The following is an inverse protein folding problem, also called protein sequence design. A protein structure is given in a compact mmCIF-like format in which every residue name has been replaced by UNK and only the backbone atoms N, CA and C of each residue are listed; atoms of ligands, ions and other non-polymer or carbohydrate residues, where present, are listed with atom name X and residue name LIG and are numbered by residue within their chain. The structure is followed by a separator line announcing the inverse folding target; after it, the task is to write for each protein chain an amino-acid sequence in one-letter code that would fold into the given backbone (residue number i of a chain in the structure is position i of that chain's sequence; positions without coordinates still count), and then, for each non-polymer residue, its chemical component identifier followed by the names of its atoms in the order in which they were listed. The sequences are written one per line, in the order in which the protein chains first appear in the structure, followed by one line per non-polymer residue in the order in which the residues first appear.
data_IF_641508051618
#
_entry.id   IF_641508051618
#
_cell.length_a   1.000
_cell.length_b   1.000
_cell.length_c   1.000
_cell.angle_alpha   90.00
_cell.angle_beta   90.00
_cell.angle_gamma   90.00
#
_symmetry.space_group_name_H-M   'P 1'
#
loop_
_entity.id
_entity.type
_entity.pdbx_description
1 polymer ?
#
# COMPACT_ATOMS: atom_id res chain seq x y z
N UNK A 1 0.88 -42.94 -53.64
CA UNK A 1 0.86 -41.88 -53.90
C UNK A 1 -0.27 -40.70 -54.04
N UNK A 2 -0.62 -40.52 -52.75
CA UNK A 2 -1.76 -39.77 -52.56
C UNK A 2 -1.20 -38.05 -52.05
N UNK A 3 -1.61 -37.12 -52.11
CA UNK A 3 -0.56 -35.90 -52.10
C UNK A 3 -2.22 -35.07 -51.62
N UNK A 4 -2.48 -34.93 -50.25
CA UNK A 4 -3.52 -34.59 -49.32
C UNK A 4 -3.17 -32.82 -49.16
N UNK A 5 -3.18 -32.21 -49.81
CA UNK A 5 -2.66 -30.45 -49.89
C UNK A 5 -4.12 -30.07 -48.62
N UNK A 6 -3.55 -29.73 -47.38
CA UNK A 6 -4.46 -28.81 -46.36
C UNK A 6 -3.93 -27.67 -46.74
N UNK A 7 -5.00 -27.02 -47.18
CA UNK A 7 -5.49 -25.70 -47.58
C UNK A 7 -5.58 -24.86 -46.17
N UNK A 8 -5.29 -24.19 -45.30
CA UNK A 8 -5.39 -23.60 -44.37
C UNK A 8 -6.45 -22.13 -44.57
N UNK A 9 -7.14 -22.34 -43.49
CA UNK A 9 -8.38 -21.77 -44.12
C UNK A 9 -7.94 -20.21 -43.27
N UNK A 10 -8.70 -19.29 -43.71
CA UNK A 10 -8.61 -17.58 -43.54
C UNK A 10 -8.73 -17.54 -41.75
N UNK A 11 -8.29 -17.23 -40.88
CA UNK A 11 -9.02 -17.03 -39.45
C UNK A 11 -9.24 -15.74 -39.87
N UNK A 12 -10.53 -15.47 -39.62
CA UNK A 12 -11.55 -14.26 -39.69
C UNK A 12 -11.18 -13.82 -38.05
N UNK A 13 -10.65 -12.81 -37.87
CA UNK A 13 -10.13 -12.25 -36.52
C UNK A 13 -11.48 -11.53 -36.34
N UNK A 14 -12.19 -11.97 -35.21
CA UNK A 14 -13.32 -11.15 -34.55
C UNK A 14 -12.28 -10.09 -33.45
N UNK A 15 -12.73 -8.53 -33.74
CA UNK A 15 -12.09 -7.39 -32.89
C UNK A 15 -12.53 -7.69 -31.59
N UNK A 16 -11.43 -7.26 -30.92
CA UNK A 16 -11.80 -7.66 -29.15
C UNK A 16 -13.06 -6.34 -28.49
N UNK A 17 -13.86 -7.08 -27.20
CA UNK A 17 -15.07 -5.83 -26.99
C UNK A 17 -14.72 -5.35 -26.26
N UNK A 18 -13.35 -4.33 -26.22
CA UNK A 18 -12.76 -3.68 -24.72
C UNK A 18 -12.43 -2.29 -25.12
N UNK A 19 -12.87 -1.83 -26.46
CA UNK A 19 -12.76 0.19 -26.54
C UNK A 19 -13.92 0.26 -26.27
N UNK A 20 -15.02 -0.08 -26.12
CA UNK A 20 -16.91 0.21 -26.22
C UNK A 20 -16.60 0.30 -24.47
N UNK A 21 -16.08 -0.29 -23.65
CA UNK A 21 -16.22 -0.02 -21.98
C UNK A 21 -15.54 1.26 -21.55
N UNK A 22 -13.95 0.97 -22.54
CA UNK A 22 -13.31 2.63 -21.92
C UNK A 22 -13.96 3.87 -22.59
N UNK A 23 -14.85 3.80 -23.45
CA UNK A 23 -15.21 4.86 -24.10
C UNK A 23 -16.73 5.26 -23.00
N UNK A 24 -17.34 3.86 -21.86
CA UNK A 24 -18.74 4.46 -21.32
C UNK A 24 -18.09 5.08 -20.00
N UNK A 25 -17.20 4.72 -19.92
CA UNK A 25 -16.54 5.01 -18.37
C UNK A 25 -16.16 6.57 -18.57
N UNK A 26 -14.93 7.23 -19.96
CA UNK A 26 -14.93 8.24 -19.96
C UNK A 26 -16.00 9.15 -20.20
N UNK A 27 -17.21 8.66 -20.52
CA UNK A 27 -18.71 9.45 -20.77
C UNK A 27 -19.01 9.57 -19.36
N UNK A 28 -19.24 8.67 -18.37
CA UNK A 28 -19.72 8.66 -16.99
C UNK A 28 -18.78 10.14 -15.97
N UNK A 29 -17.40 9.81 -16.58
CA UNK A 29 -17.01 10.88 -15.36
C UNK A 29 -16.93 12.57 -16.13
N UNK A 30 -16.77 12.17 -17.32
CA UNK A 30 -17.38 13.70 -18.16
C UNK A 30 -18.88 14.63 -17.47
N UNK A 31 -19.59 13.55 -17.30
CA UNK A 31 -21.37 13.61 -16.50
C UNK A 31 -20.85 13.82 -15.40
N UNK A 32 -20.22 13.36 -14.45
CA UNK A 32 -20.01 13.94 -13.09
C UNK A 32 -19.85 15.38 -12.98
N UNK A 33 -17.92 15.51 -13.52
CA UNK A 33 -17.44 16.66 -13.56
C UNK A 33 -18.35 17.47 -14.03
N UNK A 34 -19.11 17.70 -14.70
CA UNK A 34 -20.38 18.55 -15.36
C UNK A 34 -20.96 19.32 -13.97
N UNK A 35 -21.77 17.60 -13.47
CA UNK A 35 -22.65 17.94 -12.20
C UNK A 35 -22.11 18.55 -11.30
N UNK A 36 -21.05 18.50 -10.56
CA UNK A 36 -19.97 18.98 -9.88
C UNK A 36 -19.33 20.54 -10.38
N UNK A 37 -18.98 20.91 -11.46
CA UNK A 37 -19.12 22.13 -11.70
C UNK A 37 -20.37 23.07 -11.95
N UNK A 38 -21.26 22.34 -12.02
CA UNK A 38 -22.91 23.38 -12.10
C UNK A 38 -23.07 23.82 -10.70
N UNK A 39 -23.12 22.30 -9.70
CA UNK A 39 -23.23 22.97 -8.13
C UNK A 39 -22.45 23.53 -7.50
N UNK A 40 -21.09 23.94 -7.99
CA UNK A 40 -20.41 24.82 -7.31
C UNK A 40 -20.46 26.42 -7.90
N UNK A 41 -20.80 25.99 -9.54
CA UNK A 41 -21.44 27.55 -9.96
C UNK A 41 -22.83 27.99 -9.18
N UNK A 42 -23.66 26.98 -8.74
CA UNK A 42 -25.12 27.37 -7.90
C UNK A 42 -24.39 27.53 -6.44
N UNK A 43 -23.65 27.17 -5.90
CA UNK A 43 -23.17 27.75 -4.42
C UNK A 43 -22.67 28.91 -4.40
N UNK A 44 -22.08 29.60 -5.33
CA UNK A 44 -21.30 31.05 -5.90
C UNK A 44 -22.40 31.91 -6.26
N UNK A 45 -23.73 31.60 -6.73
CA UNK A 45 -24.42 32.71 -7.01
C UNK A 45 -25.61 33.00 -5.91
N UNK A 46 -25.65 32.11 -4.77
CA UNK A 46 -26.44 32.29 -3.63
C UNK A 46 -26.01 32.84 -2.33
N UNK A 47 -24.52 33.33 -2.16
CA UNK A 47 -23.82 33.97 -1.67
C UNK A 47 -23.92 35.74 -1.75
N UNK A 48 -25.04 36.25 -1.83
CA UNK A 48 -25.46 37.69 -2.26
C UNK A 48 -26.23 38.47 -0.64
N UNK A 49 -25.05 39.36 0.19
CA UNK A 49 -25.55 40.36 0.94
C UNK A 49 -26.43 39.82 2.33
N UNK A 50 -26.02 39.79 3.43
CA UNK A 50 -26.35 41.29 4.40
C UNK A 50 -24.82 41.07 5.74
N UNK A 51 -24.58 42.82 5.37
CA UNK A 51 -23.79 43.28 6.29
C UNK A 51 -24.60 43.60 6.93
N UNK A 52 -24.41 43.49 8.81
CA UNK A 52 -25.17 43.99 9.93
C UNK A 52 -24.70 43.62 10.80
N UNK A 53 -23.49 44.60 11.39
CA UNK A 53 -23.19 44.23 12.94
C UNK A 53 -23.75 44.85 14.10
N UNK A 54 -24.87 43.65 14.86
CA UNK A 54 -25.67 44.20 15.65
C UNK A 54 -24.81 43.03 17.21
N UNK A 55 -25.42 44.04 18.30
CA UNK A 55 -24.74 43.63 19.61
C UNK A 55 -25.25 42.11 20.31
N UNK A 56 -24.46 41.38 20.78
CA UNK A 56 -24.64 41.12 22.38
C UNK A 56 -26.42 40.56 22.93
N UNK A 57 -25.90 38.91 23.00
CA UNK A 57 -26.99 38.28 23.95
C UNK A 57 -26.55 37.69 24.79
N UNK A 58 -26.01 38.13 25.98
CA UNK A 58 -24.90 37.02 27.06
C UNK A 58 -26.99 36.20 27.38
N UNK A 59 -27.08 34.69 27.28
CA UNK A 59 -27.83 33.77 27.99
C UNK A 59 -26.84 32.72 28.23
N UNK A 60 -26.44 32.82 29.49
CA UNK A 60 -26.23 32.23 30.40
C UNK A 60 -26.89 30.35 31.04
N UNK A 61 -26.65 29.67 31.37
CA UNK A 61 -27.10 28.37 32.10
C UNK A 61 -27.45 27.46 32.06
N UNK A 62 -26.74 26.35 32.17
CA UNK A 62 -26.78 25.14 33.15
C UNK A 62 -27.70 24.12 31.77
N UNK A 63 -27.08 22.59 32.48
CA UNK A 63 -26.43 21.95 33.20
C UNK A 63 -26.24 20.55 32.95
N UNK A 64 -25.10 20.01 33.43
CA UNK A 64 -24.69 18.83 33.95
C UNK A 64 -25.81 17.12 33.04
N UNK A 65 -24.25 16.31 32.20
CA UNK A 65 -24.58 15.10 33.50
C UNK A 65 -23.54 14.63 32.90
N UNK A 66 -22.88 14.51 34.36
CA UNK A 66 -21.41 13.66 34.55
C UNK A 66 -21.59 11.68 34.55
N UNK A 67 -20.40 11.19 34.51
CA UNK A 67 -20.74 9.58 34.55
C UNK A 67 -20.70 8.25 33.70
N UNK A 68 -19.37 7.82 33.69
CA UNK A 68 -18.37 7.60 34.43
C UNK A 68 -17.51 6.45 34.24
N UNK A 69 -16.28 6.38 34.00
CA UNK A 69 -15.47 5.13 34.84
C UNK A 69 -15.88 3.60 34.18
N UNK A 70 -14.70 3.06 33.09
CA UNK A 70 -14.43 2.08 33.66
C UNK A 70 -12.64 1.25 32.85
N UNK A 71 -11.80 1.47 33.86
CA UNK A 71 -10.77 1.18 33.98
C UNK A 71 -10.94 -0.43 34.28
N UNK A 72 -10.64 -1.61 33.34
CA UNK A 72 -10.28 -2.45 33.47
C UNK A 72 -8.78 -3.09 33.36
N UNK A 73 -7.90 -3.05 34.09
CA UNK A 73 -6.88 -3.23 34.52
C UNK A 73 -6.91 -4.94 34.16
N UNK A 74 -6.26 -5.35 33.44
CA UNK A 74 -6.13 -7.17 33.39
C UNK A 74 -4.53 -7.29 33.91
N UNK A 75 -4.21 -7.58 35.04
CA UNK A 75 -3.05 -7.94 35.76
C UNK A 75 -3.38 -9.73 35.35
N UNK A 76 -2.37 -9.42 34.24
CA UNK A 76 -2.12 -11.17 34.18
C UNK A 76 -0.25 -11.76 34.18
N UNK A 77 0.14 -11.87 35.05
CA UNK A 77 1.11 -12.96 35.63
C UNK A 77 2.19 -13.61 34.79
N UNK A 78 3.35 -13.52 35.16
CA UNK A 78 4.38 -14.13 34.92
C UNK A 78 4.36 -15.71 35.51
N UNK A 79 4.61 -16.18 34.46
CA UNK A 79 4.68 -17.59 34.60
C UNK A 79 6.22 -18.07 34.43
N UNK A 80 7.29 -17.64 34.66
CA UNK A 80 9.12 -18.44 34.02
C UNK A 80 8.63 -19.69 34.22
N UNK A 81 8.60 -20.76 33.08
CA UNK A 81 9.18 -22.34 33.45
C UNK A 81 10.26 -22.12 33.05
N UNK A 82 11.10 -22.77 33.57
CA UNK A 82 12.90 -23.06 33.77
C UNK A 82 12.61 -24.38 33.00
N UNK A 83 12.83 -24.88 32.17
CA UNK A 83 13.24 -25.81 31.64
C UNK A 83 14.56 -26.05 31.31
N UNK A 84 15.42 -26.50 32.47
CA UNK A 84 16.48 -27.49 32.20
C UNK A 84 16.78 -28.51 31.28
N UNK A 85 17.04 -28.79 30.18
CA UNK A 85 17.14 -29.52 29.11
C UNK A 85 18.96 -30.14 29.43
N UNK A 86 19.35 -31.06 30.02
CA UNK A 86 20.24 -31.49 29.64
C UNK A 86 20.80 -31.74 28.28
N UNK A 87 21.81 -31.46 27.72
CA UNK A 87 23.33 -31.60 27.21
C UNK A 87 23.08 -32.88 26.57
N UNK A 88 23.17 -33.77 25.48
CA UNK A 88 24.37 -34.73 24.66
C UNK A 88 25.55 -33.75 24.11
N UNK A 89 26.97 -33.55 24.41
CA UNK A 89 27.72 -33.54 23.95
C UNK A 89 27.90 -34.70 22.21
N UNK A 90 27.65 -33.81 21.39
CA UNK A 90 28.54 -34.34 19.83
C UNK A 90 29.33 -33.19 19.65
N UNK A 91 30.52 -33.58 20.03
CA UNK A 91 31.69 -33.14 19.27
C UNK A 91 31.59 -32.12 18.14
N UNK A 92 32.42 -30.94 18.63
CA UNK A 92 32.79 -29.81 17.66
C UNK A 92 33.84 -30.38 16.10
N UNK A 93 33.43 -30.78 15.89
CA UNK A 93 34.69 -30.35 14.23
C UNK A 93 34.27 -29.01 13.78
N UNK A 94 35.50 -28.12 14.40
CA UNK A 94 35.88 -27.21 14.32
C UNK A 94 36.14 -27.07 12.58
N UNK A 95 35.18 -26.95 11.41
CA UNK A 95 35.76 -26.15 10.08
C UNK A 95 35.99 -24.80 10.59
N UNK A 96 37.23 -24.13 10.25
CA UNK A 96 37.72 -22.77 10.17
C UNK A 96 36.37 -22.57 8.79
N UNK A 97 35.75 -21.35 9.50
CA UNK A 97 34.80 -20.28 8.19
C UNK A 97 35.56 -19.93 7.28
N UNK A 98 35.83 -20.12 6.22
CA UNK A 98 36.12 -19.46 4.74
C UNK A 98 35.98 -17.76 5.23
N UNK A 99 35.94 -16.77 5.58
CA UNK A 99 35.58 -15.81 5.41
C UNK A 99 35.72 -14.85 3.53
N UNK A 100 34.64 -15.37 3.14
CA UNK A 100 34.30 -14.57 2.11
C UNK A 100 33.95 -13.14 1.89
N UNK A 101 35.22 -12.60 1.58
CA UNK A 101 35.06 -11.11 1.82
C UNK A 101 34.39 -10.75 0.58
N UNK A 102 33.06 -10.76 0.85
CA UNK A 102 32.51 -9.92 -0.29
C UNK A 102 32.62 -8.51 -0.19
N UNK A 103 33.08 -8.49 -1.43
CA UNK A 103 33.48 -6.99 -2.03
C UNK A 103 31.84 -6.68 -2.09
N UNK A 104 31.54 -5.52 -0.89
CA UNK A 104 30.33 -4.69 -1.30
C UNK A 104 30.66 -3.83 -2.19
N UNK A 105 29.97 -4.18 -3.24
CA UNK A 105 29.31 -3.38 -4.38
C UNK A 105 29.05 -2.05 -3.51
N UNK A 106 28.65 -0.60 -3.98
CA UNK A 106 28.11 0.42 -3.55
C UNK A 106 26.57 -0.04 -3.69
N UNK A 107 25.56 -0.25 -2.68
CA UNK A 107 23.90 -0.35 -3.05
C UNK A 107 23.97 0.32 -4.38
N UNK A 108 23.30 -0.07 -5.18
CA UNK A 108 22.67 0.23 -6.56
C UNK A 108 21.65 1.19 -5.84
N UNK A 109 21.75 2.26 -5.62
CA UNK A 109 21.01 3.16 -5.32
C UNK A 109 19.71 3.55 -6.63
N UNK A 110 18.81 3.35 -6.64
CA UNK A 110 18.05 3.50 -8.02
C UNK A 110 17.88 5.48 -7.81
N UNK A 111 18.02 5.46 -9.29
CA UNK A 111 17.24 7.17 -9.74
C UNK A 111 16.13 7.15 -9.18
N UNK A 112 15.92 7.86 -7.69
CA UNK A 112 14.57 8.54 -7.41
C UNK A 112 13.28 8.67 -8.34
N UNK A 113 13.55 9.14 -9.05
CA UNK A 113 12.29 9.60 -10.21
C UNK A 113 12.33 8.28 -10.85
N UNK A 114 13.08 6.86 -11.21
CA UNK A 114 12.46 5.53 -11.72
C UNK A 114 11.56 5.09 -10.51
N UNK A 115 11.79 5.37 -9.58
CA UNK A 115 11.16 4.56 -8.07
C UNK A 115 10.01 5.33 -8.36
N UNK A 116 9.49 6.46 -8.50
CA UNK A 116 8.00 7.27 -8.84
C UNK A 116 7.43 7.11 -10.35
N UNK A 117 7.84 6.53 -10.75
CA UNK A 117 7.55 6.37 -12.32
C UNK A 117 6.89 4.56 -11.86
N UNK A 118 7.26 4.16 -11.15
CA UNK A 118 6.88 2.55 -10.83
C UNK A 118 5.31 2.61 -10.06
N UNK A 119 5.27 3.83 -9.28
CA UNK A 119 3.66 4.27 -9.21
C UNK A 119 3.18 5.11 -9.76
N UNK A 120 3.32 5.83 -10.87
CA UNK A 120 2.21 6.49 -11.62
C UNK A 120 1.42 6.06 -12.57
N UNK A 121 0.80 4.64 -12.33
CA UNK A 121 -0.02 4.11 -12.90
C UNK A 121 -0.97 3.83 -12.26
N UNK A 122 -2.41 4.63 -12.42
CA UNK A 122 -3.28 4.33 -11.41
C UNK A 122 -4.22 3.07 -12.03
N UNK A 123 -3.87 2.25 -12.79
CA UNK A 123 -4.46 1.05 -12.89
C UNK A 123 -3.49 -0.38 -12.27
N UNK A 124 -2.30 -0.01 -12.12
CA UNK A 124 -0.98 -1.03 -11.55
C UNK A 124 -0.48 -0.85 -10.12
N UNK A 125 -1.04 -0.82 -8.87
CA UNK A 125 -0.82 -1.06 -7.78
C UNK A 125 0.39 -1.59 -7.95
N UNK A 126 0.24 -3.02 -8.28
CA UNK A 126 1.81 -3.86 -8.01
C UNK A 126 3.01 -3.39 -8.39
N UNK A 127 3.20 -2.43 -9.20
CA UNK A 127 4.13 -2.00 -9.77
C UNK A 127 4.74 -1.36 -8.47
N UNK A 128 3.85 -0.33 -7.45
CA UNK A 128 5.04 0.40 -6.48
C UNK A 128 5.09 -0.22 -5.54
N UNK A 129 4.02 -1.57 -5.13
CA UNK A 129 4.14 -2.41 -3.86
C UNK A 129 5.33 -2.98 -4.21
N UNK A 130 5.75 -3.74 -5.53
CA UNK A 130 7.13 -4.59 -5.64
C UNK A 130 8.20 -3.67 -5.73
N UNK A 131 8.17 -2.35 -6.30
CA UNK A 131 9.18 -1.06 -6.08
C UNK A 131 9.46 -0.69 -4.98
N UNK A 132 8.79 -0.70 -3.63
CA UNK A 132 8.69 -0.80 -2.00
C UNK A 132 9.27 -1.65 -1.91
N UNK A 133 8.97 -2.90 -2.01
CA UNK A 133 9.62 -4.37 -1.46
C UNK A 133 11.06 -4.48 -2.46
N UNK A 134 11.39 -4.27 -3.14
CA UNK A 134 12.84 -3.90 -3.58
C UNK A 134 13.83 -2.86 -3.11
N UNK A 135 13.04 -1.88 -2.97
CA UNK A 135 13.97 -0.93 -2.08
C UNK A 135 13.82 -1.07 -0.90
N UNK A 136 13.26 -1.31 -0.20
CA UNK A 136 13.53 -2.04 1.35
C UNK A 136 14.41 -3.74 1.22
N UNK A 137 14.67 -4.03 0.67
CA UNK A 137 15.09 -5.30 0.42
C UNK A 137 17.08 -4.76 0.36
N UNK A 138 16.99 -3.72 -0.50
CA UNK A 138 18.18 -3.35 -1.10
C UNK A 138 18.95 -2.12 0.37
N UNK A 139 17.80 -1.69 0.61
CA UNK A 139 18.43 -0.77 2.02
C UNK A 139 17.92 0.90 1.13
N UNK A 140 17.78 0.77 0.09
CA UNK A 140 17.43 2.35 -0.74
C UNK A 140 16.02 2.98 0.04
N UNK A 141 16.72 3.57 0.77
CA UNK A 141 15.25 5.16 1.61
C UNK A 141 15.08 5.62 0.58
N UNK A 142 15.68 6.07 -0.40
CA UNK A 142 15.48 7.37 -1.30
C UNK A 142 14.37 7.05 -2.11
N UNK A 143 14.59 5.35 -2.87
CA UNK A 143 13.64 5.39 -3.42
C UNK A 143 12.17 5.03 -2.81
N UNK A 144 12.40 4.19 -1.58
CA UNK A 144 11.22 4.38 -1.11
C UNK A 144 10.53 5.79 -0.32
N UNK A 145 10.84 6.63 0.20
CA UNK A 145 10.14 7.49 0.02
C UNK A 145 9.52 8.55 -0.80
N UNK A 146 9.78 7.90 -1.90
CA UNK A 146 8.92 8.72 -3.12
C UNK A 146 8.10 7.72 -3.26
N UNK A 147 7.34 6.86 -2.75
CA UNK A 147 6.51 5.54 -2.99
C UNK A 147 5.61 5.17 -1.52
N UNK A 148 6.01 6.16 -0.45
CA UNK A 148 5.64 5.60 1.03
C UNK A 148 5.43 6.54 1.61
N UNK A 149 4.36 7.02 2.45
CA UNK A 149 4.06 8.01 3.40
C UNK A 149 5.13 7.84 4.59
N UNK A 150 5.90 8.84 5.08
CA UNK A 150 6.70 9.01 6.38
C UNK A 150 6.55 7.89 7.40
N UNK A 151 5.46 7.56 7.76
CA UNK A 151 5.03 6.92 8.76
C UNK A 151 4.92 5.31 8.90
N UNK A 152 4.83 4.87 7.27
CA UNK A 152 4.97 3.27 6.49
C UNK A 152 6.28 3.34 6.23
N UNK A 153 7.12 4.38 5.94
CA UNK A 153 8.92 4.16 5.87
C UNK A 153 9.25 3.79 7.27
N UNK A 154 9.50 4.51 7.91
CA UNK A 154 9.80 4.50 9.35
C UNK A 154 9.38 3.03 9.84
N UNK A 155 7.96 2.59 9.20
CA UNK A 155 7.72 1.19 9.73
C UNK A 155 8.55 0.04 9.22
N UNK A 156 8.43 0.36 8.13
CA UNK A 156 9.01 -0.49 7.36
C UNK A 156 10.51 -1.23 7.46
N UNK A 157 11.52 0.24 7.23
CA UNK A 157 13.04 0.71 7.67
C UNK A 157 12.99 0.35 9.42
N UNK A 158 12.18 0.09 10.14
CA UNK A 158 12.69 -0.29 11.07
C UNK A 158 13.11 -1.97 11.62
N UNK A 159 12.80 -2.46 10.63
CA UNK A 159 13.35 -3.77 10.41
C UNK A 159 14.26 -3.96 9.00
N UNK A 160 15.75 -4.92 8.75
CA UNK A 160 16.05 -4.77 7.92
C UNK A 160 15.31 -5.65 6.96
N UNK A 161 15.31 -5.79 5.67
CA UNK A 161 14.50 -6.15 4.34
C UNK A 161 15.60 -7.25 3.78
N UNK A 162 16.87 -7.00 4.04
CA UNK A 162 18.30 -7.34 3.63
C UNK A 162 18.07 -9.18 3.37
N UNK A 163 17.55 -9.94 3.94
CA UNK A 163 17.20 -10.80 3.97
C UNK A 163 15.42 -12.03 4.07
N UNK A 164 15.04 -10.63 3.75
CA UNK A 164 13.65 -10.70 3.20
C UNK A 164 12.94 -11.26 2.02
N UNK A 165 12.71 -12.61 2.08
CA UNK A 165 12.26 -13.87 0.96
C UNK A 165 10.38 -13.74 0.48
N UNK A 166 10.18 -12.81 0.70
CA UNK A 166 8.53 -12.58 0.70
C UNK A 166 8.00 -13.09 -0.72
N UNK A 167 7.22 -13.60 -1.22
CA UNK A 167 6.51 -14.22 -2.27
C UNK A 167 5.19 -12.89 -2.28
N UNK A 168 5.58 -12.09 -3.63
CA UNK A 168 4.54 -11.20 -3.70
C UNK A 168 3.13 -12.15 -4.32
N UNK A 169 1.55 -11.51 -3.70
CA UNK A 169 0.53 -12.75 -4.02
C UNK A 169 -0.16 -11.58 -4.81
N UNK A 170 0.19 -10.37 -4.87
CA UNK A 170 -1.22 -9.66 -5.98
C UNK A 170 -1.47 -8.49 -5.41
N UNK A 171 -2.08 -7.55 -5.36
CA UNK A 171 -2.73 -6.24 -5.10
C UNK A 171 -4.41 -6.86 -5.08
N UNK A 172 -5.14 -6.41 -4.47
CA UNK A 172 -6.70 -6.65 -4.42
C UNK A 172 -7.32 -5.03 -4.10
N UNK A 173 -8.15 -4.72 -4.55
CA UNK A 173 -9.34 -3.81 -4.50
C UNK A 173 -9.74 -3.61 -2.94
N UNK A 174 -9.57 -2.90 -1.92
CA UNK A 174 -10.16 -2.78 -0.50
C UNK A 174 -11.66 -1.82 -0.76
N UNK A 175 -13.04 -2.31 0.14
CA UNK A 175 -14.14 -1.37 0.35
C UNK A 175 -13.48 0.22 1.05
N UNK A 176 -13.06 0.54 1.20
CA UNK A 176 -12.74 1.66 1.53
C UNK A 176 -12.90 3.05 0.11
N UNK A 177 -13.44 4.37 0.79
CA UNK A 177 -13.46 5.13 -0.16
C UNK A 177 -12.47 5.64 -0.72
N UNK A 178 -12.16 5.46 -2.33
CA UNK A 178 -11.49 6.07 -2.84
C UNK A 178 -10.16 5.05 -3.53
N UNK A 179 -9.53 5.58 -4.73
CA UNK A 179 -8.58 4.37 -5.13
C UNK A 179 -7.58 3.99 -4.22
N UNK A 180 -8.02 3.22 -3.27
CA UNK A 180 -7.33 2.28 -2.25
C UNK A 180 -7.19 0.89 -2.72
N UNK A 181 -5.79 -0.01 -2.26
CA UNK A 181 -5.75 -1.16 -2.68
C UNK A 181 -4.73 -2.02 -1.81
N UNK A 182 -5.06 -3.40 -1.34
CA UNK A 182 -4.00 -3.73 -0.42
C UNK A 182 -3.36 -4.84 -1.16
N UNK A 183 -1.88 -4.82 -1.07
CA UNK A 183 -1.44 -5.59 -1.41
C UNK A 183 0.21 -6.57 -0.35
N UNK A 184 0.10 -8.00 -0.78
CA UNK A 184 0.27 -8.76 0.38
C UNK A 184 1.76 -9.53 -0.09
N UNK A 185 2.52 -9.63 0.46
CA UNK A 185 3.73 -10.04 0.53
C UNK A 185 3.90 -11.77 2.05
N UNK A 186 3.92 -12.60 1.07
CA UNK A 186 3.58 -13.79 2.63
C UNK A 186 5.43 -14.10 2.24
N UNK A 187 5.48 -14.67 3.45
CA UNK A 187 6.90 -15.64 3.83
C UNK A 187 6.04 -16.52 5.43
N UNK A 188 7.36 -16.67 5.40
CA UNK A 188 7.02 -18.38 6.56
C UNK A 188 6.33 -17.85 8.12
N UNK A 189 5.27 -18.31 7.86
CA UNK A 189 4.09 -18.44 9.41
C UNK A 189 3.90 -16.38 9.17
N UNK A 190 3.44 -16.26 7.99
CA UNK A 190 2.28 -15.09 7.91
C UNK A 190 2.50 -14.15 6.31
N UNK A 191 2.07 -13.20 6.56
CA UNK A 191 1.97 -11.76 5.74
C UNK A 191 2.55 -10.53 5.35
N UNK A 192 2.97 -9.78 4.55
CA UNK A 192 3.18 -8.36 5.40
C UNK A 192 2.31 -7.87 4.09
N UNK A 193 1.24 -6.93 4.84
CA UNK A 193 0.18 -5.91 4.01
C UNK A 193 0.75 -4.96 3.50
N UNK A 194 0.36 -4.04 2.45
CA UNK A 194 0.70 -2.61 1.94
C UNK A 194 -0.34 -2.17 2.16
N UNK A 195 -0.88 -1.24 2.90
CA UNK A 195 -2.15 -0.53 2.22
C UNK A 195 -1.90 0.57 1.34
N UNK A 196 -2.10 0.30 0.12
CA UNK A 196 -1.74 1.28 -1.23
C UNK A 196 -2.86 2.52 -1.21
N UNK A 197 -2.38 3.95 -1.35
CA UNK A 197 -4.05 4.91 -1.68
C UNK A 197 -2.96 5.72 -2.90
N UNK A 198 -3.85 5.78 -4.15
CA UNK A 198 -3.76 6.51 -5.29
C UNK A 198 -3.97 7.99 -5.15
N UNK A 199 -2.69 8.55 -5.29
CA UNK A 199 -2.57 10.23 -5.64
C UNK A 199 -2.93 10.71 -6.70
N UNK A 200 -3.15 11.40 -7.93
CA UNK A 200 -2.84 11.97 -9.25
C UNK A 200 -1.68 12.74 -8.87
N UNK A 201 -1.10 13.29 -7.64
CA UNK A 201 0.14 14.15 -7.92
C UNK A 201 1.19 13.12 -7.73
N UNK A 202 0.77 12.01 -6.74
CA UNK A 202 2.32 11.35 -6.44
C UNK A 202 1.86 10.16 -6.74
N UNK A 203 0.71 9.83 -7.33
CA UNK A 203 0.83 8.09 -7.96
C UNK A 203 0.38 7.44 -6.80
N UNK A 204 0.79 5.92 -6.74
CA UNK A 204 0.25 4.95 -5.93
C UNK A 204 1.52 5.46 -4.79
N UNK A 205 0.94 5.26 -3.42
CA UNK A 205 1.67 5.36 -1.85
C UNK A 205 1.33 4.87 -1.34
N UNK A 206 2.05 3.81 -0.19
CA UNK A 206 1.67 3.09 0.62
C UNK A 206 1.82 3.83 1.75
N UNK A 207 0.43 3.56 2.47
CA UNK A 207 0.35 4.46 3.51
C UNK A 207 -0.06 3.77 4.49
N UNK A 208 0.18 2.68 4.72
CA UNK A 208 0.21 1.66 6.33
C UNK A 208 0.23 0.37 5.56
N UNK A 209 1.39 -0.13 6.62
CA UNK A 209 2.06 -1.91 6.73
C UNK A 209 1.35 -2.06 7.91
N UNK A 210 0.77 -3.89 7.85
CA UNK A 210 -0.01 -4.27 8.64
C UNK A 210 0.99 -5.82 8.45
N UNK A 211 1.23 -6.54 9.40
CA UNK A 211 1.59 -8.13 9.37
C UNK A 211 0.47 -8.80 10.01
N UNK A 212 0.39 -10.46 9.22
CA UNK A 212 -1.00 -11.05 9.86
C UNK A 212 0.19 -12.58 9.73
N UNK A 213 0.00 -13.00 10.85
CA UNK A 213 0.32 -14.46 11.58
C UNK A 213 -0.62 -15.61 11.05
N UNK A 214 -0.17 -16.56 10.44
CA UNK A 214 -0.91 -17.66 10.49
C UNK A 214 -1.14 -18.63 11.97
#
# INVERSE_FOLDING_TARGET
MSDSSHEPQPFDAEPPPDAQRRLWIIAAILAVIAVIAVALLFTTILDEDDDDPVATTDSSLVESTTTSTSSTSTTSTTTSTTTTTSEPEEESTTTAPDTTTTTSEPPITADPAQCRDAGADPTYPDSAAQAVFIAWTRGDTACARELMDDEAFDQLFSKSGAEATDDFQGCWETDEVGPNSDCAFTYEGGSTHYVMRFSPTDGWQVSEIYQVAD
#
